data_IF_320983292886
#
_entry.id   IF_320983292886
#
_cell.length_a   1.000
_cell.length_b   1.000
_cell.length_c   1.000
_cell.angle_alpha   90.00
_cell.angle_beta   90.00
_cell.angle_gamma   90.00
#
_symmetry.space_group_name_H-M   'P 1'
#
loop_
_entity.id
_entity.type
_entity.pdbx_description
1 polymer ?
#
# COMPACT_ATOMS: atom_id res chain seq x y z
N UNK A 1 13.85 -10.50 7.52
CA UNK A 1 12.94 -11.40 6.83
C UNK A 1 11.51 -11.65 6.59
N UNK A 2 10.61 -10.87 7.40
CA UNK A 2 9.40 -11.25 6.91
C UNK A 2 8.77 -10.81 5.74
N UNK A 3 8.62 -9.45 5.55
CA UNK A 3 8.79 -9.42 3.63
C UNK A 3 9.35 -9.81 2.55
N UNK A 4 10.69 -9.96 3.23
CA UNK A 4 11.40 -11.60 1.82
C UNK A 4 10.13 -12.36 1.94
N UNK A 5 9.78 -13.44 2.95
CA UNK A 5 9.26 -14.78 3.11
C UNK A 5 7.93 -14.25 2.73
N UNK A 6 7.50 -13.16 2.88
CA UNK A 6 5.96 -12.63 2.66
C UNK A 6 5.88 -12.76 0.75
N UNK A 7 7.09 -12.04 0.15
CA UNK A 7 7.93 -12.11 -0.77
C UNK A 7 7.61 -13.23 -2.27
N UNK A 8 8.59 -14.21 -1.10
CA UNK A 8 8.51 -15.71 -1.92
C UNK A 8 7.10 -16.26 -1.48
N UNK A 9 6.18 -16.25 -0.82
CA UNK A 9 4.74 -16.83 -0.57
C UNK A 9 3.71 -16.38 -0.98
N UNK A 10 3.93 -14.83 -1.64
CA UNK A 10 2.91 -14.65 -2.83
C UNK A 10 3.65 -14.12 -4.09
N UNK A 11 4.58 -15.04 -4.45
CA UNK A 11 4.93 -14.72 -5.99
C UNK A 11 3.55 -15.61 -6.84
N UNK A 12 3.57 -14.91 -7.66
CA UNK A 12 2.30 -15.47 -8.78
C UNK A 12 2.89 -15.38 -10.09
N UNK A 13 3.48 -16.72 -10.74
CA UNK A 13 3.68 -16.82 -12.03
C UNK A 13 2.50 -16.97 -12.84
N UNK A 14 2.56 -16.10 -13.77
CA UNK A 14 1.82 -16.09 -14.40
C UNK A 14 2.33 -15.52 -16.12
N UNK A 15 2.32 -16.75 -17.09
CA UNK A 15 3.10 -16.30 -18.77
C UNK A 15 4.28 -15.72 -18.38
N UNK A 16 5.41 -16.34 -17.87
CA UNK A 16 6.78 -15.68 -18.09
C UNK A 16 7.42 -14.70 -17.87
N UNK A 17 6.15 -13.67 -17.64
CA UNK A 17 6.31 -12.59 -16.60
C UNK A 17 6.29 -12.27 -15.19
N UNK A 18 7.38 -12.12 -14.56
CA UNK A 18 7.50 -12.05 -12.95
C UNK A 18 6.27 -10.93 -12.41
N UNK A 19 5.05 -10.65 -12.42
CA UNK A 19 4.72 -10.19 -11.60
C UNK A 19 4.14 -9.97 -10.50
N UNK A 20 4.87 -9.21 -9.92
CA UNK A 20 5.44 -9.07 -8.31
C UNK A 20 3.72 -8.77 -7.97
N UNK A 21 3.16 -9.44 -7.58
CA UNK A 21 1.80 -8.91 -6.62
C UNK A 21 1.90 -8.12 -6.12
N UNK A 22 0.60 -7.28 -6.72
CA UNK A 22 0.43 -6.23 -6.00
C UNK A 22 0.05 -6.25 -4.31
N UNK A 23 -0.58 -7.15 -4.29
CA UNK A 23 -0.50 -7.67 -2.66
C UNK A 23 0.68 -7.76 -1.84
N UNK A 24 2.17 -7.51 -2.08
CA UNK A 24 3.15 -7.43 -2.00
C UNK A 24 3.95 -6.03 -2.41
N UNK A 25 3.69 -5.93 -3.22
CA UNK A 25 4.17 -4.01 -3.68
C UNK A 25 3.45 -3.01 -2.30
N UNK A 26 1.91 -3.30 -2.20
CA UNK A 26 1.66 -2.74 -1.15
C UNK A 26 1.83 -2.23 -0.16
N UNK A 27 1.89 -3.10 0.76
CA UNK A 27 2.65 -3.19 2.23
C UNK A 27 3.93 -2.31 2.05
N UNK A 28 5.00 -2.78 1.04
CA UNK A 28 6.23 -2.36 1.23
C UNK A 28 5.96 -0.52 0.56
N UNK A 29 5.09 -0.12 0.04
CA UNK A 29 5.04 1.06 -0.33
C UNK A 29 4.13 1.60 0.54
N UNK A 30 3.45 1.44 1.35
CA UNK A 30 3.15 1.53 2.86
C UNK A 30 3.93 2.22 3.80
N UNK A 31 4.50 1.29 4.24
CA UNK A 31 5.97 1.27 4.97
C UNK A 31 6.49 2.37 4.59
N UNK A 32 7.18 2.63 3.31
CA UNK A 32 8.18 3.27 2.89
C UNK A 32 7.51 5.35 3.38
N UNK A 33 6.23 4.93 3.38
CA UNK A 33 5.30 6.11 3.32
C UNK A 33 5.64 6.46 4.52
N UNK A 34 5.19 5.66 5.52
CA UNK A 34 5.57 5.94 6.86
C UNK A 34 6.82 6.13 7.01
N UNK A 35 7.46 5.21 7.29
CA UNK A 35 8.88 5.91 7.50
C UNK A 35 9.69 7.11 6.82
N UNK A 36 9.15 7.45 5.83
CA UNK A 36 9.76 8.81 5.11
C UNK A 36 8.73 9.96 6.07
N UNK A 37 7.47 10.15 6.18
CA UNK A 37 6.94 10.82 7.04
C UNK A 37 7.24 10.45 8.35
N UNK A 38 7.75 9.48 8.94
CA UNK A 38 8.25 9.87 10.54
C UNK A 38 9.93 10.62 10.44
N UNK A 39 10.78 10.07 9.45
CA UNK A 39 11.74 10.78 9.28
C UNK A 39 12.21 12.42 8.76
N UNK A 40 10.76 13.09 8.14
CA UNK A 40 10.40 14.35 7.54
C UNK A 40 10.10 15.05 9.02
N UNK A 41 9.07 14.36 9.68
CA UNK A 41 8.74 14.49 11.12
C UNK A 41 9.97 14.82 12.20
N UNK A 42 11.04 14.15 12.48
CA UNK A 42 12.11 14.14 12.81
C UNK A 42 13.18 15.53 12.50
N UNK A 43 13.02 16.10 11.59
CA UNK A 43 13.53 17.04 11.24
C UNK A 43 14.64 16.67 9.74
N UNK A 44 14.56 15.80 9.20
CA UNK A 44 14.81 15.39 8.11
C UNK A 44 14.79 15.99 6.40
N UNK A 45 15.57 16.65 5.81
CA UNK A 45 14.97 17.22 4.75
C UNK A 45 14.78 16.62 3.21
N UNK A 46 12.84 16.22 3.80
CA UNK A 46 12.65 14.61 3.09
C UNK A 46 11.22 15.92 1.81
N UNK A 47 11.65 16.02 0.66
CA UNK A 47 10.03 16.43 -0.15
C UNK A 47 9.33 15.70 0.74
N UNK A 48 8.06 16.22 0.20
CA UNK A 48 6.82 16.18 0.41
C UNK A 48 6.01 15.14 -0.81
N UNK A 49 6.76 15.98 -2.12
CA UNK A 49 6.79 15.07 -3.23
C UNK A 49 6.91 13.67 -3.17
N UNK A 50 8.29 12.90 -2.70
CA UNK A 50 8.69 12.09 -2.56
C UNK A 50 7.90 10.95 -1.44
N UNK A 51 6.98 11.68 -0.32
CA UNK A 51 6.20 10.52 0.93
C UNK A 51 5.07 10.21 -0.36
N UNK A 52 4.51 11.90 -1.32
CA UNK A 52 2.94 11.18 -1.60
C UNK A 52 3.19 10.34 -2.56
N UNK A 53 4.68 10.56 -3.64
CA UNK A 53 4.90 9.30 -4.28
C UNK A 53 4.43 7.96 -3.87
N UNK A 54 4.67 7.60 -3.10
CA UNK A 54 4.42 5.78 -1.87
C UNK A 54 3.08 6.04 -1.97
N UNK A 55 2.66 7.00 -1.46
CA UNK A 55 1.05 7.28 -1.22
C UNK A 55 0.05 6.86 -2.71
N UNK A 56 0.33 7.35 -3.25
CA UNK A 56 -0.21 7.54 -4.99
C UNK A 56 0.05 6.33 -5.43
N UNK A 57 1.31 5.69 -5.27
CA UNK A 57 1.60 4.33 -6.09
C UNK A 57 0.64 3.27 -5.16
N UNK A 58 0.58 3.58 -3.87
CA UNK A 58 -0.09 2.40 -3.11
C UNK A 58 -1.91 2.34 -3.61
N UNK A 59 -2.26 3.72 -3.77
CA UNK A 59 -3.77 3.79 -4.30
C UNK A 59 -4.09 3.67 -5.70
N UNK A 60 -2.79 3.42 -6.56
CA UNK A 60 -2.81 3.16 -8.08
C UNK A 60 -2.89 1.17 -7.87
N UNK A 61 -2.13 1.38 -7.00
CA UNK A 61 -2.25 -0.73 -6.90
C UNK A 61 -3.48 -1.47 -6.58
N UNK A 62 -3.69 -0.56 -5.52
CA UNK A 62 -5.38 -1.07 -4.69
C UNK A 62 -6.27 -1.07 -5.45
N UNK A 63 -6.46 0.15 -6.62
CA UNK A 63 -7.56 -0.65 -7.99
C UNK A 63 -7.32 -1.91 -8.47
N UNK A 64 -5.89 -2.74 -8.51
CA UNK A 64 -5.50 -3.70 -9.52
C UNK A 64 -6.29 -5.07 -8.49
N UNK A 65 -6.23 -4.63 -7.23
CA UNK A 65 -6.75 -5.96 -6.09
C UNK A 65 -7.34 -6.33 -6.68
N UNK A 66 -8.00 -8.05 -6.82
CA UNK A 66 -9.40 -8.31 -6.75
C UNK A 66 -9.97 -8.45 -5.09
N UNK A 67 -10.82 -8.63 -4.98
CA UNK A 67 -12.08 -8.78 -3.46
C UNK A 67 -11.39 -10.34 -2.91
N UNK A 68 -9.80 -10.67 -2.77
CA UNK A 68 -9.77 -12.09 -2.50
C UNK A 68 -9.00 -11.95 -1.29
N UNK A 69 -9.23 -12.17 -0.09
CA UNK A 69 -8.33 -11.76 0.94
C UNK A 69 -7.25 -12.95 1.38
N UNK A 70 -6.60 -12.26 1.73
CA UNK A 70 -4.95 -13.34 1.74
C UNK A 70 -5.11 -14.18 2.69
N UNK A 71 -4.29 -14.78 3.07
CA UNK A 71 -4.24 -15.78 3.93
C UNK A 71 -2.60 -15.80 4.70
N UNK A 72 -3.01 -16.00 6.29
CA UNK A 72 -1.23 -16.20 6.63
C UNK A 72 -0.63 -15.04 6.71
N UNK A 73 -1.27 -13.68 6.48
CA UNK A 73 -0.88 -12.57 6.55
C UNK A 73 0.26 -12.05 7.79
N UNK A 74 1.20 -11.86 7.50
CA UNK A 74 2.10 -11.70 8.96
C UNK A 74 1.94 -10.37 10.02
N UNK A 75 1.65 -10.44 11.21
CA UNK A 75 1.63 -9.43 11.76
C UNK A 75 1.56 -8.09 11.48
N UNK A 76 2.88 -8.20 11.25
CA UNK A 76 4.20 -7.00 10.94
C UNK A 76 3.60 -6.44 9.70
N UNK A 77 3.30 -6.97 8.63
CA UNK A 77 2.15 -6.17 7.24
C UNK A 77 0.80 -5.93 7.64
N UNK A 78 0.25 -6.73 8.68
CA UNK A 78 -1.08 -5.94 9.13
C UNK A 78 -0.70 -4.57 10.07
N UNK A 79 -0.34 -4.83 10.43
CA UNK A 79 0.43 -3.23 11.51
C UNK A 79 0.70 -1.91 10.31
N UNK A 80 2.03 -2.52 9.68
CA UNK A 80 2.13 -1.53 8.78
C UNK A 80 0.77 -0.79 7.80
N UNK A 81 -0.34 -1.92 7.23
CA UNK A 81 -1.41 -1.47 6.63
C UNK A 81 -2.41 -0.83 7.63
N UNK A 82 -2.54 -1.00 8.96
CA UNK A 82 -3.30 -0.39 9.41
C UNK A 82 -2.90 1.06 9.88
N UNK A 83 -1.67 1.20 9.78
CA UNK A 83 -1.38 2.28 10.24
C UNK A 83 -0.98 3.46 9.23
N UNK A 84 -0.81 2.79 8.16
CA UNK A 84 -1.25 3.24 6.74
C UNK A 84 -2.68 3.84 6.51
N UNK A 85 -3.63 3.00 6.54
CA UNK A 85 -4.56 3.16 6.81
C UNK A 85 -5.52 4.54 7.81
N UNK A 86 -4.92 4.44 8.64
CA UNK A 86 -5.11 6.05 9.67
C UNK A 86 -4.29 7.20 9.28
N UNK A 87 -3.15 7.34 8.96
CA UNK A 87 -2.41 8.05 7.95
C UNK A 87 -3.21 8.86 6.91
N UNK A 88 -3.83 8.36 6.03
CA UNK A 88 -4.06 8.78 4.80
C UNK A 88 -5.05 9.27 4.93
N UNK A 89 -5.55 10.77 4.93
CA UNK A 89 -6.10 11.41 4.71
C UNK A 89 -6.97 11.61 3.55
N UNK A 90 -8.36 12.31 4.06
CA UNK A 90 -9.34 12.34 2.46
C UNK A 90 -8.89 14.53 1.93
N UNK A 91 -8.37 14.56 2.25
CA UNK A 91 -8.17 16.37 1.93
C UNK A 91 -7.17 16.69 1.14
N UNK A 92 -5.92 15.19 1.14
CA UNK A 92 -4.68 15.26 0.69
C UNK A 92 -4.49 15.08 -0.55
N UNK A 93 -5.73 14.13 -1.78
CA UNK A 93 -5.64 13.38 -2.38
C UNK A 93 -6.69 14.30 -3.59
N UNK A 94 -6.07 14.58 -4.94
CA UNK A 94 -7.34 14.48 -6.19
C UNK A 94 -7.10 13.22 -6.74
N UNK A 95 -7.87 12.23 -6.08
CA UNK A 95 -8.13 11.19 -6.86
C UNK A 95 -8.15 10.77 -8.53
N UNK A 96 -8.80 11.92 -8.52
CA UNK A 96 -8.99 11.91 -10.30
C UNK A 96 -7.81 12.60 -11.14
N UNK A 97 -6.69 13.16 -10.64
CA UNK A 97 -5.67 13.39 -10.86
C UNK A 97 -4.52 12.11 -10.97
N UNK A 98 -4.95 11.03 -10.44
CA UNK A 98 -4.25 9.63 -10.33
C UNK A 98 -4.83 9.09 -11.42
N UNK A 99 -6.05 9.30 -11.83
CA UNK A 99 -6.96 8.25 -12.80
C UNK A 99 -7.35 7.33 -12.40
N UNK A 100 -7.87 7.71 -10.98
CA UNK A 100 -8.50 6.61 -9.99
C UNK A 100 -9.76 7.45 -10.04
N UNK A 101 -10.79 7.28 -11.04
CA UNK A 101 -12.31 7.64 -11.39
C UNK A 101 -13.06 7.00 -10.99
N UNK A 102 -13.05 5.91 -9.83
CA UNK A 102 -14.31 5.14 -9.60
C UNK A 102 -14.30 4.69 -8.05
N UNK A 103 -13.15 4.83 -7.67
CA UNK A 103 -13.02 4.52 -5.97
C UNK A 103 -12.95 5.52 -5.49
N UNK A 104 -13.39 5.63 -4.05
CA UNK A 104 -13.47 6.82 -2.90
C UNK A 104 -12.13 6.03 -2.05
N UNK A 105 -11.93 7.29 -1.81
CA UNK A 105 -10.40 6.87 -0.54
C UNK A 105 -10.99 5.74 0.84
N UNK A 106 -12.47 6.12 1.18
CA UNK A 106 -12.72 4.90 1.63
C UNK A 106 -13.17 3.39 0.92
N UNK A 107 -13.28 3.50 -0.06
CA UNK A 107 -13.11 2.15 -0.91
C UNK A 107 -12.03 1.60 -1.01
N UNK A 108 -10.87 2.77 -1.18
CA UNK A 108 -9.63 1.93 -0.95
C UNK A 108 -9.40 1.85 0.65
N UNK A 109 -9.44 2.10 1.78
CA UNK A 109 -9.62 1.58 2.95
C UNK A 109 -10.37 0.57 3.42
N UNK A 110 -11.59 0.38 2.61
CA UNK A 110 -12.17 -1.02 2.77
C UNK A 110 -11.97 -2.43 1.67
N UNK A 111 -11.07 -1.97 1.31
CA UNK A 111 -10.28 -2.93 -0.25
C UNK A 111 -8.83 -3.40 1.31
N UNK A 112 -8.48 -2.60 1.18
CA UNK A 112 -7.07 -2.58 1.96
C UNK A 112 -7.37 -3.68 3.19
N UNK A 113 -8.47 -3.25 4.13
CA UNK A 113 -9.16 -3.81 5.14
C UNK A 113 -9.39 -5.62 5.27
N UNK A 114 -9.90 -5.94 3.68
CA UNK A 114 -10.48 -6.79 3.51
C UNK A 114 -9.50 -7.81 3.14
N UNK A 115 -8.49 -6.87 1.91
CA UNK A 115 -7.46 -7.96 1.60
C UNK A 115 -6.69 -8.47 2.43
N UNK A 116 -5.85 -7.22 3.41
CA UNK A 116 -5.26 -8.20 4.51
C UNK A 116 -5.60 -8.24 5.83
N UNK A 117 -6.56 -8.68 5.62
CA UNK A 117 -7.44 -9.63 6.55
C UNK A 117 -7.40 -8.60 8.36
N UNK A 118 -7.57 -7.60 7.82
CA UNK A 118 -7.55 -6.74 8.92
C UNK A 118 -8.61 -6.33 10.20
#
# INVERSE_FOLDING_TARGET
>A
KVYYNFLIKHHVVIDNMAVADFRVIIPLKANAFLDLSKRKLLGEIISQRTINKHKNDNFRLTQLLTYEPLENVPQQIKTDITDFILRIAVDDVDLRQLSVNHITLDDIKNILTFVYCL
#
